data_IF_474155289672
#
_entry.id   IF_474155289672
#
_cell.length_a   1.000
_cell.length_b   1.000
_cell.length_c   1.000
_cell.angle_alpha   90.00
_cell.angle_beta   90.00
_cell.angle_gamma   90.00
#
_symmetry.space_group_name_H-M   'P 1'
#
loop_
_entity.id
_entity.type
_entity.pdbx_description
1 polymer ?
#
# COMPACT_ATOMS: atom_id res chain seq x y z
N UNK A 1 47.23 -31.71 5.23
CA UNK A 1 47.39 -30.35 3.98
C UNK A 1 45.85 -30.44 3.53
N UNK A 2 44.51 -29.78 3.78
CA UNK A 2 43.93 -28.65 3.59
C UNK A 2 43.96 -28.27 2.77
N UNK A 3 42.79 -28.12 1.88
CA UNK A 3 42.31 -27.90 0.58
C UNK A 3 41.20 -26.84 0.42
N UNK A 4 40.64 -25.70 0.59
CA UNK A 4 39.93 -25.12 0.80
C UNK A 4 38.29 -25.23 0.29
N UNK A 5 37.89 -24.33 1.04
CA UNK A 5 35.98 -24.12 0.81
C UNK A 5 35.62 -22.68 -0.09
N UNK A 6 34.93 -23.16 -1.44
CA UNK A 6 34.61 -22.37 -2.03
C UNK A 6 33.16 -22.61 -1.39
N UNK A 7 32.60 -20.85 -1.12
CA UNK A 7 32.16 -20.39 -2.19
C UNK A 7 30.65 -20.77 -2.11
N UNK A 8 29.23 -20.82 -1.50
CA UNK A 8 28.06 -20.23 -1.46
C UNK A 8 27.35 -20.25 -0.60
N UNK A 9 26.85 -18.79 0.10
CA UNK A 9 25.67 -18.88 1.03
C UNK A 9 25.17 -17.08 0.67
N UNK A 10 24.81 -17.34 -0.22
CA UNK A 10 23.64 -15.92 -0.57
C UNK A 10 22.58 -16.09 -0.28
N UNK A 11 21.70 -14.88 0.09
CA UNK A 11 19.95 -15.44 0.87
C UNK A 11 20.10 -15.55 2.23
N UNK A 12 20.23 -14.76 3.20
CA UNK A 12 18.50 -13.94 3.44
C UNK A 12 18.85 -12.64 4.20
N UNK A 13 18.34 -11.48 3.16
CA UNK A 13 18.21 -10.64 4.34
C UNK A 13 17.26 -10.05 5.57
N UNK A 14 17.81 -10.21 6.49
CA UNK A 14 17.49 -9.93 7.80
C UNK A 14 16.98 -8.91 7.68
N UNK A 15 15.54 -8.53 8.08
CA UNK A 15 14.46 -7.34 8.98
C UNK A 15 15.57 -7.04 9.98
N UNK A 16 16.32 -5.79 9.47
CA UNK A 16 16.97 -5.49 10.86
C UNK A 16 15.98 -3.74 10.90
N UNK A 17 15.26 -3.65 11.80
CA UNK A 17 14.08 -2.63 11.78
C UNK A 17 13.58 -2.92 13.47
N UNK A 18 15.12 -2.85 14.34
CA UNK A 18 14.83 -2.74 16.18
C UNK A 18 16.02 -2.23 16.12
N UNK A 19 16.79 -1.52 15.60
CA UNK A 19 17.97 -0.90 16.06
C UNK A 19 17.53 1.09 16.59
N UNK A 20 17.08 0.99 17.66
CA UNK A 20 16.55 1.83 17.98
C UNK A 20 16.27 1.57 19.34
N UNK A 21 17.45 1.39 20.55
CA UNK A 21 17.21 1.82 22.05
C UNK A 21 19.19 1.54 22.16
N UNK A 22 19.84 2.53 21.10
CA UNK A 22 21.09 2.74 21.57
C UNK A 22 21.04 3.15 23.04
N UNK A 23 22.08 2.52 23.93
CA UNK A 23 22.42 3.46 24.95
C UNK A 23 21.73 4.34 26.28
N UNK A 24 21.28 3.43 27.16
CA UNK A 24 21.34 3.19 28.58
C UNK A 24 22.83 3.17 28.98
N UNK A 25 23.46 4.39 28.88
CA UNK A 25 24.21 4.59 29.64
C UNK A 25 24.63 5.94 30.73
N UNK A 26 25.04 5.31 31.84
CA UNK A 26 25.84 6.44 32.92
C UNK A 26 26.53 7.09 32.15
N UNK A 27 26.92 8.46 32.06
CA UNK A 27 27.59 8.80 32.14
C UNK A 27 28.27 10.48 32.36
N UNK A 28 28.89 10.96 33.34
CA UNK A 28 28.72 12.93 33.88
C UNK A 28 29.60 13.12 32.79
N UNK A 29 29.04 13.59 31.85
CA UNK A 29 29.76 14.25 30.70
C UNK A 29 28.33 15.66 30.76
N UNK A 30 28.97 16.94 31.08
CA UNK A 30 27.89 18.52 30.51
C UNK A 30 27.40 18.20 29.54
N UNK A 31 26.04 18.41 30.20
CA UNK A 31 24.68 18.56 28.92
C UNK A 31 25.20 18.77 27.70
N UNK A 32 25.96 20.09 27.75
CA UNK A 32 26.23 21.08 26.12
C UNK A 32 26.84 20.24 24.99
N UNK A 33 27.90 19.82 25.26
CA UNK A 33 29.19 19.28 24.28
C UNK A 33 28.39 18.39 23.54
N UNK A 34 27.63 17.65 24.60
CA UNK A 34 27.24 16.06 23.78
C UNK A 34 26.21 16.49 22.42
N UNK A 35 25.71 18.20 23.34
CA UNK A 35 24.45 18.39 22.23
C UNK A 35 25.07 19.03 20.90
N UNK A 36 25.84 19.52 20.98
CA UNK A 36 26.57 20.52 19.75
C UNK A 36 27.33 19.44 18.91
N UNK A 37 27.78 17.92 19.41
CA UNK A 37 28.37 17.01 18.09
C UNK A 37 27.13 16.49 18.01
N UNK A 38 26.25 16.05 18.84
CA UNK A 38 24.66 15.26 18.49
C UNK A 38 24.22 15.76 16.90
N UNK A 39 23.99 17.25 17.83
CA UNK A 39 23.30 18.34 16.15
C UNK A 39 24.22 18.39 15.15
N UNK A 40 25.54 18.67 14.81
CA UNK A 40 25.99 18.43 13.56
C UNK A 40 25.98 17.02 13.36
N UNK A 41 26.30 16.05 13.68
CA UNK A 41 26.16 14.45 12.88
C UNK A 41 24.50 14.04 12.45
N UNK A 42 23.53 14.77 13.45
CA UNK A 42 22.55 14.81 12.84
C UNK A 42 21.57 15.57 12.31
N UNK A 43 22.47 17.10 11.42
CA UNK A 43 22.29 16.97 10.84
C UNK A 43 22.86 17.08 9.39
N UNK A 44 24.13 16.23 9.36
CA UNK A 44 24.37 15.71 8.33
C UNK A 44 23.74 14.02 8.02
N UNK A 45 23.15 13.63 8.84
CA UNK A 45 23.02 12.64 8.74
C UNK A 45 21.20 12.53 8.26
N UNK A 46 20.86 13.51 8.57
CA UNK A 46 19.44 14.15 8.76
C UNK A 46 18.86 14.58 7.30
N UNK A 47 19.74 14.91 6.67
CA UNK A 47 19.97 15.47 5.25
C UNK A 47 19.55 14.44 4.27
N UNK A 48 20.74 13.20 4.62
CA UNK A 48 20.01 12.10 3.51
C UNK A 48 19.02 11.24 4.42
N UNK A 49 18.70 10.97 5.71
CA UNK A 49 17.34 10.56 6.43
C UNK A 49 16.21 11.40 5.51
N UNK A 50 15.96 12.26 5.66
CA UNK A 50 15.12 13.46 5.14
C UNK A 50 14.63 12.63 3.90
N UNK A 51 15.78 12.63 2.63
CA UNK A 51 15.69 12.10 1.57
C UNK A 51 14.62 10.53 0.90
N UNK A 52 15.23 10.29 1.87
CA UNK A 52 14.96 8.68 2.28
C UNK A 52 13.47 8.38 3.10
N UNK A 53 13.31 9.25 3.71
CA UNK A 53 12.25 9.71 4.55
C UNK A 53 11.20 10.26 3.86
N UNK A 54 11.29 11.22 2.60
CA UNK A 54 10.83 11.99 2.10
C UNK A 54 10.33 10.88 0.67
N UNK A 55 11.21 10.29 0.37
CA UNK A 55 11.15 9.01 -0.49
C UNK A 55 10.10 7.80 -0.41
N UNK A 56 10.28 7.61 0.75
CA UNK A 56 9.41 6.14 1.16
C UNK A 56 8.07 6.56 1.78
N UNK A 57 7.80 7.97 2.20
CA UNK A 57 6.36 8.50 2.82
C UNK A 57 5.93 8.78 1.65
N UNK A 58 6.59 9.37 -0.23
CA UNK A 58 5.79 9.71 -1.19
C UNK A 58 5.38 8.38 -1.49
N UNK A 59 6.66 7.11 -1.60
CA UNK A 59 5.43 5.84 -2.62
C UNK A 59 4.48 5.81 -1.48
N UNK A 60 4.64 5.53 -0.24
CA UNK A 60 3.17 5.13 0.07
C UNK A 60 2.31 5.93 0.04
N UNK A 61 2.05 7.34 -0.08
CA UNK A 61 1.38 7.89 -0.07
C UNK A 61 0.52 8.18 -1.38
N UNK A 62 1.56 7.48 -2.33
CA UNK A 62 1.00 7.44 -3.99
C UNK A 62 0.29 5.86 -3.89
N UNK A 63 0.70 4.63 -3.24
CA UNK A 63 0.37 3.64 -2.96
C UNK A 63 -0.83 3.72 -2.15
N UNK A 64 -0.72 4.20 -1.18
CA UNK A 64 -2.40 4.46 -0.30
C UNK A 64 -3.65 5.50 -1.31
N UNK A 65 -3.08 6.36 -2.00
CA UNK A 65 -3.80 6.92 -2.69
C UNK A 65 -4.81 6.42 -4.24
N UNK A 66 -3.68 5.06 -4.84
CA UNK A 66 -4.05 4.66 -5.94
C UNK A 66 -5.06 3.72 -4.76
N UNK A 67 -4.98 2.80 -3.88
CA UNK A 67 -6.02 1.87 -3.46
C UNK A 67 -7.08 2.50 -2.98
N UNK A 68 -7.11 3.03 -2.29
CA UNK A 68 -7.77 4.53 -2.04
C UNK A 68 -9.06 4.71 -3.31
N UNK A 69 -8.58 5.29 -4.19
CA UNK A 69 -9.21 5.63 -5.66
C UNK A 69 -9.92 4.02 -6.11
N UNK A 70 -9.21 3.28 -6.30
CA UNK A 70 -9.61 1.78 -6.66
C UNK A 70 -10.64 1.26 -5.58
N UNK A 71 -10.30 1.38 -4.45
CA UNK A 71 -11.80 0.99 -3.48
C UNK A 71 -12.90 1.68 -3.64
N UNK A 72 -12.72 2.71 -3.51
CA UNK A 72 -14.03 3.96 -4.55
C UNK A 72 -14.61 3.34 -5.42
N UNK A 73 -14.06 3.42 -6.36
CA UNK A 73 -14.34 2.58 -7.91
C UNK A 73 -15.29 1.55 -7.46
N UNK A 74 -14.55 0.21 -7.01
CA UNK A 74 -15.54 -0.92 -6.83
C UNK A 74 -16.59 -0.74 -5.64
N UNK A 75 -16.70 0.28 -4.62
CA UNK A 75 -17.86 0.57 -4.29
C UNK A 75 -19.02 1.09 -5.01
N UNK A 76 -18.15 1.84 -6.08
CA UNK A 76 -19.16 2.95 -7.02
C UNK A 76 -19.62 1.68 -7.54
N UNK A 77 -19.04 0.66 -8.25
CA UNK A 77 -19.35 -0.19 -9.65
C UNK A 77 -20.58 -1.27 -8.72
N UNK A 78 -20.12 -1.68 -7.51
CA UNK A 78 -21.44 -2.27 -6.50
C UNK A 78 -22.55 -1.75 -6.64
N UNK A 79 -22.39 -0.48 -6.54
CA UNK A 79 -23.64 0.56 -5.71
C UNK A 79 -24.79 0.28 -7.28
N UNK A 80 -24.10 0.34 -8.61
CA UNK A 80 -24.40 0.84 -9.95
C UNK A 80 -25.17 -0.61 -10.12
N UNK A 81 -24.37 -1.65 -10.02
CA UNK A 81 -25.17 -3.26 -10.38
C UNK A 81 -25.90 -3.03 -9.39
N UNK A 82 -26.08 -3.24 -7.95
CA UNK A 82 -27.22 -3.00 -7.11
C UNK A 82 -28.31 -2.55 -7.56
N UNK A 83 -28.22 -1.11 -8.35
CA UNK A 83 -29.22 -0.29 -8.69
C UNK A 83 -29.81 -1.08 -10.59
N UNK A 84 -28.71 -1.42 -10.85
CA UNK A 84 -29.51 -1.93 -12.52
C UNK A 84 -29.95 -3.41 -12.23
N UNK A 85 -29.97 -4.16 -10.91
CA UNK A 85 -30.43 -5.34 -10.99
C UNK A 85 -31.64 -5.09 -10.27
N UNK A 86 -31.66 -3.81 -9.50
CA UNK A 86 -33.04 -4.00 -8.61
C UNK A 86 -33.51 -3.33 -9.86
N UNK A 87 -33.25 -2.49 -10.74
CA UNK A 87 -34.48 -2.16 -11.69
C UNK A 87 -34.82 -3.06 -12.74
N UNK A 88 -33.82 -4.11 -12.74
CA UNK A 88 -34.29 -5.46 -13.88
C UNK A 88 -35.27 -6.51 -13.11
N UNK A 89 -34.76 -5.96 -11.85
CA UNK A 89 -35.88 -7.06 -10.44
C UNK A 89 -37.20 -6.39 -10.27
N UNK A 90 -37.49 -5.12 -10.42
CA UNK A 90 -38.84 -4.59 -10.86
C UNK A 90 -39.54 -4.50 -12.03
N UNK A 91 -39.05 -4.77 -13.08
CA UNK A 91 -40.06 -5.63 -14.38
C UNK A 91 -40.32 -7.00 -14.39
N UNK A 92 -41.42 -6.96 -14.92
CA UNK A 92 -41.88 -8.80 -14.31
C UNK A 92 -41.70 -9.64 -15.74
N UNK A 93 -41.19 -8.87 -16.52
CA UNK A 93 -40.71 -9.27 -18.01
C UNK A 93 -39.47 -9.86 -17.74
N UNK A 94 -38.50 -9.38 -17.61
CA UNK A 94 -37.18 -9.48 -17.14
C UNK A 94 -36.97 -10.53 -16.23
N UNK A 95 -37.44 -9.97 -15.05
CA UNK A 95 -37.28 -10.94 -13.47
C UNK A 95 -37.57 -12.36 -14.13
N UNK A 96 -38.13 -12.44 -14.87
CA UNK A 96 -38.14 -14.40 -15.70
C UNK A 96 -36.64 -14.36 -16.14
N UNK A 97 -36.48 -13.59 -16.54
CA UNK A 97 -35.05 -14.05 -17.77
C UNK A 97 -33.52 -13.88 -16.85
N UNK A 98 -33.05 -14.90 -17.04
CA UNK A 98 -31.44 -14.51 -16.89
C UNK A 98 -30.58 -13.60 -17.40
N UNK A 99 -30.48 -12.26 -16.97
CA UNK A 99 -29.74 -11.14 -17.44
C UNK A 99 -28.44 -11.12 -16.39
N UNK A 100 -27.29 -11.57 -17.19
CA UNK A 100 -26.21 -10.57 -15.90
C UNK A 100 -25.66 -9.64 -15.95
N UNK A 101 -25.13 -8.80 -15.04
CA UNK A 101 -24.70 -7.46 -15.03
C UNK A 101 -23.64 -7.52 -14.32
N UNK A 102 -22.62 -7.09 -15.17
CA UNK A 102 -21.49 -6.78 -15.07
C UNK A 102 -20.93 -5.25 -15.16
N UNK A 103 -20.32 -4.76 -13.51
CA UNK A 103 -19.93 -3.22 -13.79
C UNK A 103 -18.62 -3.32 -13.48
N UNK A 104 -17.78 -2.48 -14.40
CA UNK A 104 -16.07 -2.70 -14.45
C UNK A 104 -15.75 -0.95 -14.64
N UNK A 105 -15.29 -0.39 -13.60
CA UNK A 105 -15.02 1.09 -14.02
C UNK A 105 -16.21 1.74 -14.57
N UNK A 106 -17.18 2.02 -14.02
CA UNK A 106 -18.73 2.43 -13.98
C UNK A 106 -18.97 2.19 -15.46
N UNK A 107 -18.25 1.25 -16.14
CA UNK A 107 -19.37 0.71 -17.28
C UNK A 107 -19.65 -0.31 -17.00
N UNK A 108 -21.23 -0.26 -17.25
CA UNK A 108 -21.97 -1.75 -16.86
C UNK A 108 -21.93 -2.17 -18.44
N UNK A 109 -22.01 -3.88 -18.45
CA UNK A 109 -22.48 -4.37 -19.48
C UNK A 109 -23.31 -5.51 -19.08
N UNK A 110 -24.41 -5.68 -19.54
CA UNK A 110 -25.70 -6.79 -19.89
C UNK A 110 -25.90 -7.58 -20.68
N UNK A 111 -25.58 -8.83 -20.40
CA UNK A 111 -25.41 -10.47 -21.28
C UNK A 111 -26.78 -10.88 -20.85
N UNK A 112 -27.69 -11.63 -21.40
CA UNK A 112 -28.64 -12.44 -21.22
C UNK A 112 -29.43 -12.48 -22.46
N UNK A 113 -30.53 -13.19 -22.35
CA UNK A 113 -31.98 -13.48 -23.41
C UNK A 113 -32.86 -12.18 -22.54
N UNK A 114 -33.44 -11.19 -23.73
CA UNK A 114 -34.25 -10.19 -23.89
C UNK A 114 -35.75 -10.53 -24.21
N UNK A 115 -36.97 -10.65 -23.73
CA UNK A 115 -37.90 -10.68 -24.93
C UNK A 115 -37.89 -9.30 -26.00
N UNK A 116 -38.15 -9.78 -26.80
CA UNK A 116 -38.62 -8.70 -27.82
C UNK A 116 -39.51 -7.45 -27.54
N UNK A 117 -39.28 -6.05 -28.10
CA UNK A 117 -40.25 -4.79 -27.94
C UNK A 117 -41.30 -4.95 -28.21
#
# INVERSE_FOLDING_TARGET
MKSQPTLKLTTLAALASAAFLVACSDSQQTAGQKLDQTVATAQEKGAELKSEAKQATAELKDQAASMAASATQTVGDAAITTEVNASLAKDAALRVMEIDVDTVQGRVTLSGTAPDA
#
